data_IF_231585731133
#
_entry.id   IF_231585731133
#
_cell.length_a   1.000
_cell.length_b   1.000
_cell.length_c   1.000
_cell.angle_alpha   90.00
_cell.angle_beta   90.00
_cell.angle_gamma   90.00
#
_symmetry.space_group_name_H-M   'P 1'
#
loop_
_entity.id
_entity.type
_entity.pdbx_description
1 polymer ?
#
# COMPACT_ATOMS: atom_id res chain seq x y z
N UNK A 1 7.13 17.75 32.93
CA UNK A 1 7.39 18.31 31.10
C UNK A 1 7.10 17.66 30.18
N UNK A 2 6.44 18.53 29.00
CA UNK A 2 5.75 18.10 28.16
C UNK A 2 7.10 17.88 27.01
N UNK A 3 7.69 17.05 26.45
CA UNK A 3 8.41 17.28 25.13
C UNK A 3 8.02 16.68 23.91
N UNK A 4 8.64 17.76 22.82
CA UNK A 4 8.07 17.87 21.74
C UNK A 4 8.85 17.60 20.51
N UNK A 5 8.67 16.74 20.04
CA UNK A 5 9.28 15.73 19.38
C UNK A 5 8.90 15.50 17.55
N UNK A 6 9.86 15.80 17.02
CA UNK A 6 9.81 16.43 15.67
C UNK A 6 10.31 14.53 14.62
N UNK A 7 9.02 13.79 14.39
CA UNK A 7 8.83 12.82 13.93
C UNK A 7 9.29 12.85 12.16
N UNK A 8 10.27 12.49 11.91
CA UNK A 8 10.83 12.33 10.43
C UNK A 8 9.63 11.55 9.74
N UNK A 9 9.76 12.27 8.80
CA UNK A 9 8.85 11.76 7.47
C UNK A 9 9.65 10.51 7.10
N UNK A 10 8.89 9.56 6.72
CA UNK A 10 9.45 8.00 6.39
C UNK A 10 9.80 6.96 7.49
N UNK A 11 10.07 7.63 8.93
CA UNK A 11 10.30 6.82 9.87
C UNK A 11 9.84 5.64 9.63
N UNK A 12 11.10 4.33 9.59
CA UNK A 12 10.53 2.87 10.49
C UNK A 12 10.30 2.30 11.20
N UNK A 13 9.03 1.28 10.93
CA UNK A 13 8.64 0.61 12.54
C UNK A 13 10.17 -0.02 13.69
N UNK A 14 10.66 0.30 14.57
CA UNK A 14 11.32 0.13 15.46
C UNK A 14 12.48 1.48 15.27
N UNK A 15 12.42 2.42 14.53
CA UNK A 15 13.47 3.23 15.04
C UNK A 15 13.32 4.28 16.06
N UNK A 16 14.58 4.33 16.40
CA UNK A 16 14.72 5.06 17.29
C UNK A 16 15.24 6.54 17.42
N UNK A 17 14.29 7.35 17.83
CA UNK A 17 14.54 9.24 18.33
C UNK A 17 15.08 9.24 19.62
N UNK A 18 16.61 9.53 19.75
CA UNK A 18 17.31 9.73 20.87
C UNK A 18 16.84 11.99 20.79
N UNK A 19 16.65 12.22 22.00
CA UNK A 19 16.72 13.41 22.77
C UNK A 19 18.24 13.65 23.99
N UNK A 20 19.38 14.21 23.31
CA UNK A 20 19.89 14.20 24.29
C UNK A 20 19.57 15.63 25.53
N UNK A 21 19.94 14.92 26.61
CA UNK A 21 19.84 15.49 27.86
C UNK A 21 18.47 15.96 28.16
N UNK A 22 17.64 14.67 27.74
CA UNK A 22 15.98 14.93 27.80
C UNK A 22 15.91 13.38 28.58
N UNK A 23 16.77 12.90 29.25
CA UNK A 23 16.77 11.82 29.82
C UNK A 23 16.50 12.10 31.55
N UNK A 24 16.47 11.21 32.30
CA UNK A 24 17.28 11.69 34.07
C UNK A 24 17.28 12.35 34.35
N UNK A 25 17.35 13.49 35.43
CA UNK A 25 18.17 14.47 36.02
C UNK A 25 19.32 13.24 37.10
N UNK A 26 20.19 14.24 36.96
CA UNK A 26 21.44 13.51 37.47
C UNK A 26 21.90 14.52 38.28
N UNK A 27 22.28 14.27 39.80
CA UNK A 27 22.30 15.04 41.13
C UNK A 27 23.51 16.32 41.30
N UNK A 28 24.25 15.49 40.48
CA UNK A 28 26.20 16.25 39.90
C UNK A 28 26.59 16.04 38.35
N UNK A 29 25.65 16.10 37.40
CA UNK A 29 25.99 15.77 35.97
C UNK A 29 25.13 16.12 35.10
N UNK A 30 25.13 16.06 34.06
CA UNK A 30 24.61 16.30 32.71
C UNK A 30 23.11 15.07 32.92
N UNK A 31 22.24 15.87 32.69
CA UNK A 31 20.43 14.44 32.26
C UNK A 31 21.02 13.89 31.76
N UNK A 32 20.95 12.32 31.60
CA UNK A 32 20.70 11.13 30.53
C UNK A 32 20.14 11.44 28.96
N UNK A 33 19.82 10.83 27.87
CA UNK A 33 19.03 10.47 26.96
C UNK A 33 18.10 9.93 26.80
N UNK A 34 16.93 10.48 26.17
CA UNK A 34 15.43 10.00 26.30
C UNK A 34 15.71 9.40 24.54
N UNK A 35 15.32 7.97 24.81
CA UNK A 35 15.27 7.53 24.06
C UNK A 35 13.81 6.73 23.35
N UNK A 36 13.36 7.10 22.22
CA UNK A 36 11.88 7.25 22.09
C UNK A 36 11.26 5.94 20.51
N UNK A 37 11.13 4.94 21.15
CA UNK A 37 11.42 3.74 20.21
C UNK A 37 9.96 3.68 19.00
N UNK A 38 9.66 3.48 17.87
CA UNK A 38 8.82 3.91 17.18
C UNK A 38 7.83 2.88 16.91
N UNK A 39 6.55 2.93 16.98
CA UNK A 39 5.95 1.75 16.47
C UNK A 39 5.09 2.07 15.72
N UNK A 40 5.22 1.46 14.77
CA UNK A 40 3.74 1.69 13.55
C UNK A 40 2.90 0.71 13.14
N UNK A 41 1.91 1.01 13.34
CA UNK A 41 0.60 0.22 13.45
C UNK A 41 0.53 -0.66 11.78
N UNK A 42 -0.10 -2.11 11.91
CA UNK A 42 0.07 -2.35 10.46
C UNK A 42 -1.09 -2.08 9.71
N UNK A 43 -1.59 -1.40 8.79
CA UNK A 43 -2.05 -0.95 7.77
C UNK A 43 -3.03 -2.26 7.48
N UNK A 44 -4.45 -2.09 7.29
CA UNK A 44 -5.30 -3.30 7.00
C UNK A 44 -5.17 -3.76 5.14
N UNK A 45 -4.56 -2.71 4.37
CA UNK A 45 -4.56 -3.21 3.00
C UNK A 45 -3.74 -2.69 2.08
N UNK A 46 -2.80 -2.05 2.93
CA UNK A 46 -1.52 -1.63 2.82
C UNK A 46 -0.36 -2.06 3.26
N UNK A 47 0.11 -2.50 2.69
CA UNK A 47 1.81 -3.28 3.01
C UNK A 47 3.28 -1.91 2.72
N UNK A 48 3.79 -1.77 3.40
CA UNK A 48 5.31 -1.30 3.41
C UNK A 48 6.38 -2.15 2.70
N UNK A 49 6.94 -1.87 1.79
CA UNK A 49 7.55 -2.59 1.06
C UNK A 49 9.10 -1.64 0.80
N UNK A 50 9.84 -1.14 1.68
CA UNK A 50 10.66 -0.26 2.00
C UNK A 50 10.21 1.21 1.80
N UNK A 51 10.23 1.79 0.58
CA UNK A 51 9.96 3.23 0.31
C UNK A 51 8.87 3.43 -0.91
N UNK A 52 8.37 1.77 -1.61
CA UNK A 52 7.10 1.80 -1.90
C UNK A 52 6.01 1.30 -0.91
N UNK A 53 5.08 1.63 -1.70
CA UNK A 53 3.40 1.10 -0.91
C UNK A 53 2.76 -0.10 -1.54
N UNK A 54 2.31 -1.08 -1.32
CA UNK A 54 1.88 -2.41 -1.87
C UNK A 54 0.24 -2.27 -1.26
N UNK A 55 -0.72 -2.54 -2.74
CA UNK A 55 -2.12 -3.03 -2.04
C UNK A 55 -2.73 -3.63 -3.14
N UNK A 56 -3.33 -4.86 -2.98
CA UNK A 56 -4.19 -5.49 -3.78
C UNK A 56 -5.41 -4.76 -4.26
N UNK A 57 -5.79 -5.01 -5.37
CA UNK A 57 -6.94 -4.60 -6.37
C UNK A 57 -7.83 -5.61 -6.89
N UNK A 58 -8.74 -6.43 -6.36
CA UNK A 58 -9.35 -7.33 -6.89
C UNK A 58 -10.51 -6.46 -8.12
N UNK A 59 -10.11 -7.34 -8.93
CA UNK A 59 -11.11 -7.06 -10.57
C UNK A 59 -11.62 -7.98 -10.72
N UNK A 60 -12.60 -8.04 -11.99
CA UNK A 60 -13.35 -8.94 -12.26
C UNK A 60 -12.79 -9.49 -13.41
N UNK A 61 -13.10 -10.65 -13.45
CA UNK A 61 -12.19 -11.22 -15.14
C UNK A 61 -12.90 -10.79 -16.09
N UNK A 62 -14.21 -10.12 -16.74
CA UNK A 62 -14.65 -9.10 -17.23
C UNK A 62 -13.96 -7.89 -18.00
N UNK A 63 -13.12 -7.46 -16.48
CA UNK A 63 -12.80 -5.82 -16.83
C UNK A 63 -11.09 -6.50 -16.51
N UNK A 64 -10.45 -7.66 -16.66
CA UNK A 64 -9.18 -8.35 -17.24
C UNK A 64 -9.06 -8.66 -18.33
N UNK A 65 -10.41 -9.04 -18.91
CA UNK A 65 -9.94 -9.22 -20.52
C UNK A 65 -10.13 -8.34 -21.27
N UNK A 66 -11.47 -7.57 -20.90
CA UNK A 66 -11.89 -6.11 -21.88
C UNK A 66 -11.32 -4.63 -21.29
N UNK A 67 -10.56 -4.81 -20.45
CA UNK A 67 -9.89 -3.54 -19.77
C UNK A 67 -10.99 -2.74 -18.51
N UNK A 68 -10.43 -1.75 -18.11
CA UNK A 68 -11.66 -1.19 -17.12
C UNK A 68 -11.45 -0.13 -16.07
N UNK A 69 -12.11 0.85 -15.80
CA UNK A 69 -11.47 1.85 -14.30
C UNK A 69 -12.08 1.09 -13.18
N UNK A 70 -10.90 1.80 -12.59
CA UNK A 70 -10.75 1.33 -10.69
C UNK A 70 -10.66 2.52 -10.01
N UNK A 71 -10.94 2.83 -8.54
CA UNK A 71 -10.68 3.32 -7.61
C UNK A 71 -10.21 2.92 -6.84
N UNK A 72 -9.19 3.24 -6.94
CA UNK A 72 -7.71 2.60 -5.81
C UNK A 72 -7.41 4.09 -4.33
N UNK A 73 -7.43 3.80 -3.37
CA UNK A 73 -7.31 4.07 -1.82
C UNK A 73 -5.99 4.21 -1.58
N UNK A 74 -4.95 5.04 -1.85
CA UNK A 74 -3.43 5.62 -1.72
C UNK A 74 -3.61 6.27 -0.28
N UNK A 75 -2.47 6.51 0.46
CA UNK A 75 -2.37 7.96 1.63
C UNK A 75 -2.46 8.83 1.59
N UNK A 76 -2.37 9.38 0.21
CA UNK A 76 -2.84 11.08 -0.37
C UNK A 76 -4.31 10.86 -0.75
N UNK A 77 -5.41 9.87 -0.63
CA UNK A 77 -6.38 10.13 -0.85
C UNK A 77 -7.19 8.97 -1.95
N UNK A 78 -8.04 9.41 -2.94
CA UNK A 78 -8.40 8.22 -3.91
C UNK A 78 -8.02 8.53 -5.57
N UNK A 79 -7.41 7.83 -6.24
CA UNK A 79 -6.85 7.88 -7.58
C UNK A 79 -7.86 6.59 -8.32
N UNK A 80 -8.27 7.55 -9.11
CA UNK A 80 -8.50 6.41 -10.45
C UNK A 80 -7.50 5.94 -11.79
N UNK A 81 -7.43 4.83 -11.50
CA UNK A 81 -6.30 3.61 -12.40
C UNK A 81 -7.27 3.31 -13.66
N UNK A 82 -6.42 2.98 -14.38
CA UNK A 82 -7.00 2.55 -16.22
C UNK A 82 -6.50 0.84 -15.96
N UNK A 83 -7.21 -0.08 -15.58
CA UNK A 83 -6.79 -1.24 -16.15
C UNK A 83 -6.56 -1.69 -17.49
N UNK A 84 -5.17 -2.05 -18.44
CA UNK A 84 -5.28 -2.61 -19.49
C UNK A 84 -6.30 -4.00 -19.81
N UNK A 85 -6.63 -4.23 -21.10
CA UNK A 85 -7.19 -5.06 -21.53
C UNK A 85 -6.07 -6.47 -21.93
N UNK A 86 -6.56 -7.38 -21.12
CA UNK A 86 -5.54 -8.50 -20.83
C UNK A 86 -4.71 -8.75 -20.15
N UNK A 87 -4.68 -7.90 -19.12
CA UNK A 87 -3.68 -7.73 -17.78
C UNK A 87 -3.33 -9.13 -16.96
N UNK A 88 -2.72 -9.65 -16.66
CA UNK A 88 -2.86 -11.04 -15.77
C UNK A 88 -2.78 -10.12 -14.28
N UNK A 89 -2.94 -11.68 -14.07
CA UNK A 89 -3.38 -12.19 -12.24
C UNK A 89 -1.80 -11.69 -11.70
N UNK A 90 -1.81 -11.32 -10.57
CA UNK A 90 -0.77 -10.89 -9.51
C UNK A 90 0.31 -9.52 -10.35
N UNK A 91 -0.05 -8.98 -11.58
CA UNK A 91 0.51 -8.39 -12.31
C UNK A 91 0.41 -6.46 -11.24
N UNK A 92 1.65 -6.31 -11.57
CA UNK A 92 1.79 -4.96 -11.07
C UNK A 92 1.68 -3.32 -11.60
N UNK A 93 0.43 -2.66 -11.34
CA UNK A 93 0.51 -1.33 -11.79
C UNK A 93 1.04 -0.70 -10.39
N UNK A 94 1.79 0.58 -11.48
CA UNK A 94 2.28 1.56 -10.58
C UNK A 94 2.17 3.49 -10.44
N UNK A 95 1.56 3.09 -9.73
CA UNK A 95 1.31 4.85 -9.05
C UNK A 95 2.26 5.82 -8.72
N UNK A 96 3.56 6.73 -9.65
CA UNK A 96 4.39 7.24 -9.36
C UNK A 96 3.97 8.18 -8.44
N UNK A 97 5.22 8.40 -7.52
CA UNK A 97 5.12 9.27 -6.72
C UNK A 97 4.23 9.20 -5.22
N UNK A 98 3.50 7.95 -5.23
CA UNK A 98 2.61 8.21 -4.18
C UNK A 98 3.03 6.96 -3.00
N UNK A 99 4.03 6.68 -2.81
CA UNK A 99 4.66 5.60 -1.69
C UNK A 99 4.93 6.51 -0.63
N UNK A 100 6.23 5.91 0.38
CA UNK A 100 6.55 7.13 1.37
C UNK A 100 7.74 8.07 1.27
N UNK A 101 7.22 9.16 1.48
CA UNK A 101 7.98 10.78 1.14
C UNK A 101 9.27 10.04 2.22
N UNK A 102 10.43 10.70 1.32
CA UNK A 102 11.76 10.25 2.17
C UNK A 102 12.55 11.05 2.01
N UNK A 103 13.12 12.40 2.90
CA UNK A 103 13.45 13.88 1.92
C UNK A 103 13.56 14.63 0.98
N UNK A 104 13.71 14.25 -0.16
CA UNK A 104 13.34 14.97 -1.32
C UNK A 104 12.71 14.06 -2.49
N UNK A 105 12.72 13.41 -2.04
CA UNK A 105 12.01 12.14 -3.08
C UNK A 105 11.06 11.27 -2.45
N UNK A 106 10.25 10.21 -3.62
CA UNK A 106 9.05 9.55 -2.95
C UNK A 106 9.00 8.42 -3.57
N UNK A 107 8.99 7.40 -3.24
CA UNK A 107 8.55 6.17 -3.74
C UNK A 107 7.05 5.86 -4.43
N UNK A 108 6.89 4.72 -4.98
CA UNK A 108 5.61 4.51 -5.78
C UNK A 108 4.88 3.47 -4.96
N UNK A 109 3.58 3.83 -5.59
CA UNK A 109 2.42 2.81 -5.27
C UNK A 109 2.13 1.88 -5.88
N UNK A 110 2.39 0.22 -5.51
CA UNK A 110 2.14 -0.44 -6.49
C UNK A 110 0.85 -1.14 -6.40
N UNK A 111 0.02 -1.49 -7.05
CA UNK A 111 -1.23 -1.94 -7.11
C UNK A 111 -1.19 -3.60 -7.78
N UNK A 112 -0.97 -4.34 -6.94
CA UNK A 112 -1.16 -5.84 -7.52
C UNK A 112 -2.74 -6.59 -7.76
N UNK A 113 -2.77 -6.69 -9.24
CA UNK A 113 -3.98 -7.26 -9.44
C UNK A 113 -4.41 -8.56 -9.15
N UNK A 114 -5.42 -8.92 -8.48
CA UNK A 114 -6.31 -10.31 -8.15
C UNK A 114 -7.43 -10.10 -9.07
N UNK A 115 -7.02 -11.07 -9.90
CA UNK A 115 -8.35 -11.51 -10.51
C UNK A 115 -9.47 -12.09 -10.08
N UNK A 116 -10.61 -11.90 -9.91
CA UNK A 116 -11.88 -12.86 -9.10
C UNK A 116 -12.99 -13.25 -9.74
N UNK A 117 -13.07 -14.36 -9.41
CA UNK A 117 -13.77 -15.26 -10.25
C UNK A 117 -15.09 -15.49 -8.80
N UNK A 118 -16.31 -15.70 -10.15
CA UNK A 118 -17.47 -16.06 -9.22
C UNK A 118 -17.76 -16.98 -8.64
N UNK A 119 -18.31 -17.23 -7.39
CA UNK A 119 -18.56 -18.93 -7.07
C UNK A 119 -19.47 -19.59 -7.64
N UNK A 120 -20.97 -18.72 -8.82
CA UNK A 120 -21.87 -19.45 -8.75
C UNK A 120 -22.01 -19.06 -10.24
N UNK A 121 -22.97 -19.13 -11.48
CA UNK A 121 -23.13 -18.69 -12.45
C UNK A 121 -24.98 -18.89 -12.53
N UNK A 122 -25.57 -17.89 -12.97
CA UNK A 122 -26.73 -17.89 -13.86
C UNK A 122 -26.58 -19.06 -14.93
N UNK A 123 -27.69 -19.75 -15.60
CA UNK A 123 -27.72 -20.37 -16.54
C UNK A 123 -27.46 -19.78 -17.97
N UNK A 124 -27.38 -18.61 -17.94
CA UNK A 124 -27.10 -17.34 -18.87
C UNK A 124 -25.79 -17.42 -19.03
N UNK A 125 -25.17 -16.92 -17.76
CA UNK A 125 -24.08 -16.89 -17.65
C UNK A 125 -22.78 -17.79 -18.00
N UNK A 126 -23.14 -19.12 -17.96
CA UNK A 126 -23.04 -20.43 -17.79
C UNK A 126 -22.60 -20.91 -19.71
N UNK A 127 -24.07 -20.61 -19.94
CA UNK A 127 -23.81 -20.71 -21.82
C UNK A 127 -22.89 -19.53 -22.41
N UNK A 128 -23.04 -18.35 -22.12
CA UNK A 128 -21.86 -17.59 -22.48
C UNK A 128 -20.62 -17.76 -22.17
N UNK A 129 -20.16 -18.62 -21.24
CA UNK A 129 -18.50 -18.74 -20.73
C UNK A 129 -18.67 -20.15 -21.21
N UNK A 130 -19.41 -21.31 -22.28
CA UNK A 130 -19.39 -22.26 -22.93
C UNK A 130 -19.46 -22.06 -24.31
N UNK A 131 -20.07 -20.48 -24.66
CA UNK A 131 -19.64 -20.57 -26.04
C UNK A 131 -18.29 -19.82 -25.97
N UNK A 132 -17.53 -18.85 -24.98
CA UNK A 132 -15.65 -18.54 -24.69
C UNK A 132 -14.70 -19.27 -25.15
N UNK A 133 -15.35 -20.43 -23.88
CA UNK A 133 -14.73 -21.96 -23.70
C UNK A 133 -14.63 -22.47 -25.53
N UNK A 134 -15.36 -22.75 -26.31
CA UNK A 134 -14.95 -23.13 -27.70
C UNK A 134 -14.55 -22.27 -28.35
N UNK A 135 -14.03 -20.77 -28.06
CA UNK A 135 -13.24 -19.74 -28.64
C UNK A 135 -12.06 -19.77 -28.28
N UNK A 136 -11.69 -21.26 -27.37
CA UNK A 136 -10.17 -20.97 -26.81
C UNK A 136 -9.97 -20.15 -25.74
N UNK A 137 -11.06 -19.55 -24.60
CA UNK A 137 -10.55 -18.41 -23.92
C UNK A 137 -10.92 -19.05 -22.16
#
# INVERSE_FOLDING_TARGET
EEIAIKVPSGIQNGEVIRLTGRGEAMPHGQPGDLYIKVSVEAHRTILRDGVNLITKLPIKVTDALLGGSYKVITLDGVVEIKIPAGITHGEFLRLKNKGVPIDNHRGDFLVKIEIITPKSLSRKAKKIIEDLRAEGL
#
